data_IF_598177715739
#
_entry.id   IF_598177715739
#
_cell.length_a   1.000
_cell.length_b   1.000
_cell.length_c   1.000
_cell.angle_alpha   90.00
_cell.angle_beta   90.00
_cell.angle_gamma   90.00
#
_symmetry.space_group_name_H-M   'P 1'
#
loop_
_entity.id
_entity.type
_entity.pdbx_description
1 polymer ?
#
# COMPACT_ATOMS: atom_id res chain seq x y z
N UNK A 1 -14.97 0.15 -12.45
CA UNK A 1 -14.50 0.26 -13.79
C UNK A 1 -13.75 1.99 -13.91
N UNK A 2 -12.52 1.57 -14.38
CA UNK A 2 -12.06 2.96 -14.98
C UNK A 2 -12.62 3.68 -16.04
N UNK A 3 -12.62 5.00 -15.57
CA UNK A 3 -12.96 5.80 -16.23
C UNK A 3 -12.36 6.30 -17.77
N UNK A 4 -11.34 6.43 -17.71
CA UNK A 4 -10.54 7.42 -18.08
C UNK A 4 -8.79 6.87 -17.77
N UNK A 5 -7.89 7.10 -18.22
CA UNK A 5 -6.18 6.42 -17.77
C UNK A 5 -5.41 8.34 -18.30
N UNK A 6 -5.00 8.60 -17.43
CA UNK A 6 -3.62 9.51 -17.66
C UNK A 6 -2.34 8.13 -17.67
N UNK A 7 -1.75 8.15 -18.86
CA UNK A 7 0.00 7.88 -18.47
C UNK A 7 0.73 8.65 -18.97
N UNK A 8 2.06 8.69 -17.57
CA UNK A 8 3.12 10.05 -18.13
C UNK A 8 4.57 9.07 -17.42
N UNK A 9 5.48 9.19 -18.57
CA UNK A 9 6.55 8.40 -18.72
C UNK A 9 7.81 9.24 -18.24
N UNK A 10 8.72 8.96 -17.73
CA UNK A 10 9.56 10.04 -16.85
C UNK A 10 10.89 9.78 -16.71
N UNK A 11 12.52 9.79 -16.90
CA UNK A 11 13.23 10.12 -16.38
C UNK A 11 13.56 10.57 -14.91
N UNK A 12 13.70 9.54 -13.88
CA UNK A 12 14.24 9.67 -12.43
C UNK A 12 13.23 9.56 -11.27
N UNK A 13 13.10 9.06 -10.15
CA UNK A 13 12.41 9.58 -9.48
C UNK A 13 11.70 10.39 -8.55
N UNK A 14 12.40 11.83 -8.66
CA UNK A 14 12.85 13.26 -8.41
C UNK A 14 11.48 13.98 -9.16
N UNK A 15 11.40 13.75 -10.73
CA UNK A 15 10.76 14.32 -12.18
C UNK A 15 9.32 13.09 -11.60
N UNK A 16 9.44 11.92 -11.22
CA UNK A 16 7.93 11.22 -11.05
C UNK A 16 7.38 11.85 -9.97
N UNK A 17 7.94 11.87 -8.54
CA UNK A 17 7.40 12.54 -7.68
C UNK A 17 6.77 14.27 -7.87
N UNK A 18 7.53 15.11 -8.71
CA UNK A 18 6.95 16.40 -8.67
C UNK A 18 6.33 16.25 -9.84
N UNK A 19 5.83 15.67 -11.09
CA UNK A 19 5.21 14.93 -11.96
C UNK A 19 3.74 14.64 -10.54
N UNK A 20 4.04 14.01 -10.13
CA UNK A 20 2.46 12.86 -9.35
C UNK A 20 1.78 14.19 -8.31
N UNK A 21 2.44 15.29 -8.01
CA UNK A 21 2.14 16.20 -7.09
C UNK A 21 1.34 17.14 -7.60
N UNK A 22 1.85 18.21 -8.81
CA UNK A 22 1.50 18.36 -9.69
C UNK A 22 0.05 17.92 -10.69
N UNK A 23 0.25 16.73 -11.00
CA UNK A 23 -0.82 16.41 -11.68
C UNK A 23 -2.00 16.21 -10.81
N UNK A 24 -1.75 15.67 -9.39
CA UNK A 24 -2.77 15.46 -8.15
C UNK A 24 -3.45 16.91 -7.76
N UNK A 25 -3.16 18.04 -7.70
CA UNK A 25 -3.06 19.16 -7.57
C UNK A 25 -4.22 19.75 -8.68
N UNK A 26 -3.72 19.97 -9.68
CA UNK A 26 -4.37 20.55 -11.45
C UNK A 26 -5.58 20.06 -11.74
N UNK A 27 -6.12 18.45 -10.81
CA UNK A 27 -7.74 18.36 -11.71
C UNK A 27 -7.97 17.01 -10.88
N UNK A 28 -9.33 16.47 -10.95
CA UNK A 28 -9.45 15.61 -9.95
C UNK A 28 -9.29 14.24 -10.36
N UNK A 29 -8.04 13.86 -10.46
CA UNK A 29 -7.53 12.38 -10.85
C UNK A 29 -6.76 11.95 -9.45
N UNK A 30 -7.02 10.56 -9.72
CA UNK A 30 -6.22 9.57 -8.86
C UNK A 30 -5.48 9.01 -9.27
N UNK A 31 -3.93 8.70 -8.47
CA UNK A 31 -3.10 7.80 -8.67
C UNK A 31 -3.07 6.57 -8.77
N UNK A 32 -3.23 5.45 -9.90
CA UNK A 32 -3.49 4.26 -9.64
C UNK A 32 -2.24 3.28 -9.34
N UNK A 33 -1.26 3.83 -10.02
CA UNK A 33 0.26 2.79 -9.80
C UNK A 33 1.35 3.92 -10.59
N UNK A 34 2.85 3.33 -9.89
CA UNK A 34 3.07 3.84 -10.28
C UNK A 34 4.73 2.71 -11.16
N UNK A 35 5.00 2.35 -11.93
CA UNK A 35 6.03 1.32 -12.25
C UNK A 35 7.42 2.06 -12.43
N UNK A 36 8.30 1.20 -11.57
CA UNK A 36 9.87 1.49 -12.10
C UNK A 36 10.37 0.40 -12.77
N UNK A 37 11.37 1.21 -14.29
CA UNK A 37 11.70 0.57 -15.07
C UNK A 37 13.19 0.50 -15.00
N UNK A 38 14.38 -0.40 -15.09
CA UNK A 38 15.83 0.05 -14.62
C UNK A 38 16.03 0.03 -16.60
N UNK A 39 17.25 0.99 -16.40
CA UNK A 39 17.75 2.13 -15.72
C UNK A 39 17.03 3.19 -15.32
N UNK A 40 16.11 3.23 -14.21
CA UNK A 40 15.57 4.53 -13.46
C UNK A 40 14.29 5.50 -14.32
N UNK A 41 13.56 4.72 -15.52
CA UNK A 41 12.23 4.95 -16.04
C UNK A 41 11.15 5.02 -15.26
N UNK A 42 10.09 5.89 -14.81
CA UNK A 42 9.34 5.69 -14.40
C UNK A 42 7.91 5.95 -15.11
N UNK A 43 6.63 5.21 -15.32
CA UNK A 43 5.45 5.81 -15.39
C UNK A 43 4.55 5.40 -14.82
N UNK A 44 3.99 6.92 -14.31
CA UNK A 44 3.19 7.57 -13.16
C UNK A 44 1.44 6.40 -14.35
N UNK A 45 0.84 6.56 -13.35
CA UNK A 45 -0.71 6.25 -14.33
C UNK A 45 -1.94 6.92 -12.97
N UNK A 46 -2.95 7.81 -13.92
CA UNK A 46 -3.59 8.50 -12.99
C UNK A 46 -5.04 7.51 -13.76
N UNK A 47 -6.27 7.96 -12.74
CA UNK A 47 -7.39 7.14 -13.37
C UNK A 47 -8.16 8.83 -13.13
N UNK A 48 -9.12 9.31 -13.92
CA UNK A 48 -10.50 10.37 -13.37
C UNK A 48 -11.21 10.07 -15.11
N UNK A 49 -12.18 11.76 -15.06
CA UNK A 49 -12.62 11.62 -17.16
C UNK A 49 -11.66 12.29 -17.77
N UNK A 50 -11.68 11.95 -18.91
CA UNK A 50 -10.82 12.39 -19.78
C UNK A 50 -10.36 13.23 -19.33
N UNK A 51 -11.59 14.71 -19.60
CA UNK A 51 -10.88 15.94 -19.37
C UNK A 51 -10.18 16.29 -17.98
N UNK A 52 -9.75 15.54 -16.82
CA UNK A 52 -8.92 15.33 -15.76
C UNK A 52 -8.20 15.02 -16.29
N UNK A 53 -7.79 14.02 -16.65
CA UNK A 53 -6.25 12.76 -17.43
C UNK A 53 -5.85 13.81 -18.14
N UNK A 54 -6.07 14.92 -19.16
CA UNK A 54 -5.44 15.59 -19.89
C UNK A 54 -4.97 16.62 -19.22
N UNK A 55 -5.67 17.29 -18.72
CA UNK A 55 -5.30 18.39 -17.44
C UNK A 55 -4.11 18.04 -16.62
N UNK A 56 -4.41 17.10 -15.61
CA UNK A 56 -2.94 16.67 -15.04
C UNK A 56 -2.42 15.98 -16.01
N UNK A 57 -1.61 15.33 -16.64
CA UNK A 57 -0.46 15.01 -17.60
C UNK A 57 0.24 16.17 -17.93
N UNK A 58 -0.84 17.59 -18.61
CA UNK A 58 -0.39 18.93 -18.97
C UNK A 58 0.78 19.31 -18.09
N UNK A 59 -0.23 19.77 -16.52
CA UNK A 59 0.51 20.10 -15.43
C UNK A 59 1.73 19.01 -14.60
N UNK A 60 1.81 17.66 -14.80
CA UNK A 60 2.63 16.86 -14.55
C UNK A 60 3.80 17.07 -15.33
N UNK A 61 3.84 16.93 -16.57
CA UNK A 61 4.42 17.25 -17.64
C UNK A 61 5.15 18.39 -17.38
N UNK A 62 4.87 19.81 -17.62
CA UNK A 62 5.25 20.66 -16.61
C UNK A 62 6.40 20.51 -16.05
N UNK A 63 6.01 19.96 -14.93
CA UNK A 63 6.59 20.03 -13.21
C UNK A 63 7.61 19.01 -13.68
N UNK A 64 7.77 17.83 -14.24
CA UNK A 64 8.75 16.74 -14.43
C UNK A 64 9.50 17.43 -15.23
N UNK A 65 9.69 18.43 -16.39
CA UNK A 65 10.30 18.80 -17.25
C UNK A 65 11.30 20.36 -16.39
N UNK A 66 10.94 20.58 -15.42
CA UNK A 66 11.78 21.96 -14.56
C UNK A 66 12.77 20.53 -13.45
N UNK A 67 12.53 19.67 -13.07
CA UNK A 67 13.44 18.40 -12.23
C UNK A 67 13.97 17.45 -13.01
N UNK A 68 14.14 17.21 -14.13
CA UNK A 68 14.46 15.94 -14.79
C UNK A 68 14.10 15.64 -16.41
N UNK A 69 13.41 14.45 -17.24
CA UNK A 69 12.96 14.76 -18.77
C UNK A 69 11.54 13.87 -18.64
N UNK A 70 10.66 14.43 -19.70
CA UNK A 70 9.36 13.91 -19.97
C UNK A 70 9.90 12.72 -21.46
N UNK A 71 9.82 11.24 -21.00
CA UNK A 71 9.35 10.37 -21.92
C UNK A 71 8.14 10.42 -23.07
N UNK A 72 7.34 10.05 -21.92
CA UNK A 72 6.12 9.86 -23.08
C UNK A 72 4.81 10.36 -22.43
N UNK A 73 3.66 10.64 -23.04
CA UNK A 73 2.03 10.56 -21.55
C UNK A 73 1.14 9.87 -23.11
N UNK A 74 0.23 9.60 -22.53
CA UNK A 74 -0.60 9.44 -23.61
C UNK A 74 -2.05 9.36 -21.98
N UNK A 75 -3.36 9.95 -23.06
CA UNK A 75 -4.78 9.70 -22.58
C UNK A 75 -5.29 8.22 -23.26
N UNK A 76 -6.03 7.68 -22.43
CA UNK A 76 -7.40 6.52 -22.86
C UNK A 76 -8.44 7.03 -22.53
N UNK A 77 -9.30 7.12 -23.50
CA UNK A 77 -10.56 7.57 -22.94
C UNK A 77 -11.09 6.21 -23.29
N UNK A 78 -12.42 5.54 -21.88
CA UNK A 78 -12.44 4.34 -21.87
C UNK A 78 -11.73 3.25 -22.04
N UNK A 79 -11.01 3.00 -21.28
CA UNK A 79 -9.67 1.41 -21.50
C UNK A 79 -10.57 0.45 -21.43
N UNK A 80 -10.04 -0.54 -22.45
CA UNK A 80 -11.37 -1.76 -22.46
C UNK A 80 -10.66 -2.52 -21.09
N UNK A 81 -11.54 -3.51 -20.98
CA UNK A 81 -11.24 -4.31 -19.58
C UNK A 81 -10.16 -4.77 -19.56
N UNK A 82 -9.59 -5.62 -20.62
CA UNK A 82 -8.35 -6.00 -20.74
C UNK A 82 -6.73 -4.91 -20.68
N UNK A 83 -7.16 -3.91 -21.18
CA UNK A 83 -5.94 -2.50 -20.81
C UNK A 83 -6.55 -2.37 -18.86
N UNK A 84 -7.47 -1.85 -18.76
CA UNK A 84 -7.41 -1.74 -17.26
C UNK A 84 -7.24 -3.04 -16.81
N UNK A 85 -6.83 -4.31 -16.57
CA UNK A 85 -6.26 -5.35 -16.33
C UNK A 85 -4.63 -5.15 -16.65
N UNK A 86 -4.00 -4.84 -17.64
CA UNK A 86 -2.99 -4.68 -17.64
C UNK A 86 -2.61 -3.84 -16.63
N UNK A 87 -2.86 -2.57 -16.69
CA UNK A 87 -2.49 -1.42 -16.20
C UNK A 87 -3.05 -1.51 -14.41
N UNK A 88 -3.93 -2.51 -14.24
CA UNK A 88 -4.22 -2.70 -12.19
C UNK A 88 -3.39 -4.35 -12.00
N UNK A 89 -2.79 -5.48 -13.32
CA UNK A 89 -2.38 -5.94 -13.11
C UNK A 89 -1.46 -6.67 -12.28
N UNK A 90 -0.51 -6.13 -11.33
CA UNK A 90 0.25 -6.41 -10.68
C UNK A 90 0.21 -5.36 -9.04
N UNK A 91 -1.12 -4.96 -9.18
CA UNK A 91 -1.32 -4.30 -7.57
C UNK A 91 -1.80 -6.15 -7.30
N UNK A 92 -1.55 -6.77 -6.19
CA UNK A 92 -2.93 -7.39 -5.46
C UNK A 92 -3.67 -6.25 -5.04
N UNK A 93 -4.60 -6.63 -5.17
CA UNK A 93 -5.79 -6.19 -4.33
C UNK A 93 -5.12 -5.65 -3.00
N UNK A 94 -5.12 -4.69 -2.58
CA UNK A 94 -5.27 -3.99 -1.19
C UNK A 94 -6.43 -4.87 -0.67
N UNK A 95 -6.32 -5.81 0.16
CA UNK A 95 -6.96 -6.88 0.69
C UNK A 95 -7.72 -5.43 1.33
N UNK A 96 -8.61 -4.88 0.93
CA UNK A 96 -9.51 -4.57 2.04
C UNK A 96 -10.08 -5.60 2.74
N UNK A 97 -9.24 -5.69 3.85
CA UNK A 97 -9.94 -6.86 4.89
C UNK A 97 -10.92 -6.46 4.89
N UNK A 98 -11.88 -7.31 3.87
CA UNK A 98 -13.15 -6.90 4.42
C UNK A 98 -13.47 -7.51 5.73
N UNK A 99 -13.48 -6.58 6.91
CA UNK A 99 -13.92 -6.65 7.97
C UNK A 99 -14.82 -8.20 8.17
N UNK A 100 -14.62 -9.41 8.02
CA UNK A 100 -14.89 -10.30 8.19
C UNK A 100 -15.42 -9.89 9.81
N UNK A 101 -17.00 -10.44 10.46
CA UNK A 101 -16.75 -9.92 11.72
C UNK A 101 -15.97 -10.79 12.66
N UNK A 102 -15.11 -9.89 13.33
CA UNK A 102 -13.65 -10.52 14.08
C UNK A 102 -14.48 -11.09 15.39
N UNK A 103 -14.37 -12.32 15.42
CA UNK A 103 -14.17 -13.09 16.66
C UNK A 103 -13.31 -12.88 17.45
N UNK A 104 -14.08 -11.89 18.67
CA UNK A 104 -13.04 -11.61 19.61
C UNK A 104 -11.97 -12.46 20.38
N UNK A 105 -10.67 -12.10 19.95
CA UNK A 105 -9.46 -12.80 21.11
C UNK A 105 -10.82 -13.02 22.02
N UNK A 106 -10.57 -14.55 22.12
CA UNK A 106 -11.36 -15.00 23.62
C UNK A 106 -10.49 -15.30 24.63
N UNK A 107 -10.56 -14.65 25.65
CA UNK A 107 -9.66 -14.61 27.24
C UNK A 107 -8.82 -15.90 27.07
N UNK A 108 -9.09 -16.57 26.81
CA UNK A 108 -8.04 -17.85 26.78
C UNK A 108 -6.87 -17.80 25.64
N UNK A 109 -6.76 -17.39 24.51
CA UNK A 109 -5.58 -16.93 23.82
C UNK A 109 -4.87 -16.06 24.04
N UNK A 110 -5.56 -14.69 24.88
CA UNK A 110 -4.57 -13.66 25.61
C UNK A 110 -3.95 -14.42 26.19
N UNK A 111 -4.55 -15.28 27.70
CA UNK A 111 -3.78 -15.73 28.77
C UNK A 111 -2.91 -16.95 28.18
N UNK A 112 -2.75 -17.96 27.36
CA UNK A 112 -2.27 -18.37 26.92
C UNK A 112 -0.87 -17.90 25.72
N UNK A 113 -0.88 -16.99 25.33
CA UNK A 113 0.08 -15.71 24.34
C UNK A 113 0.48 -14.99 25.74
N UNK A 114 0.38 -14.62 26.86
CA UNK A 114 1.18 -13.84 27.88
C UNK A 114 1.85 -15.03 28.80
N UNK A 115 1.45 -16.04 29.08
CA UNK A 115 2.42 -16.97 29.67
C UNK A 115 3.17 -17.62 28.95
N UNK A 116 3.76 -17.74 27.45
CA UNK A 116 4.45 -17.70 26.60
C UNK A 116 5.30 -16.52 26.79
N UNK A 117 4.56 -15.84 26.12
CA UNK A 117 5.59 -14.82 26.30
C UNK A 117 6.41 -14.26 27.66
N UNK A 118 5.64 -14.46 28.40
CA UNK A 118 6.41 -14.26 30.07
C UNK A 118 7.57 -15.35 30.20
N UNK A 119 7.41 -17.01 29.48
CA UNK A 119 8.92 -17.47 29.28
C UNK A 119 9.84 -17.50 28.35
N UNK A 120 9.41 -16.12 27.38
CA UNK A 120 10.63 -15.90 26.34
C UNK A 120 11.26 -14.51 26.49
N UNK A 121 12.27 -14.29 27.40
CA UNK A 121 12.92 -13.34 27.60
C UNK A 121 13.49 -12.31 26.50
N UNK A 122 13.36 -12.84 24.87
CA UNK A 122 13.35 -12.07 23.63
C UNK A 122 12.07 -11.53 23.06
N UNK A 123 11.08 -11.86 23.69
CA UNK A 123 9.62 -11.65 23.14
C UNK A 123 9.71 -12.32 21.96
N UNK A 124 8.30 -12.22 20.80
CA UNK A 124 7.84 -12.97 19.71
C UNK A 124 7.29 -12.66 18.93
N UNK A 125 7.43 -12.70 17.61
CA UNK A 125 6.91 -12.21 15.86
C UNK A 125 5.52 -12.68 16.31
N UNK A 126 4.64 -12.11 15.53
CA UNK A 126 3.46 -12.59 15.00
C UNK A 126 3.70 -13.95 14.20
N UNK A 127 4.92 -14.19 13.07
CA UNK A 127 5.09 -15.16 12.85
C UNK A 127 5.86 -16.43 13.61
N UNK A 128 6.66 -16.23 14.53
CA UNK A 128 6.81 -17.21 15.81
C UNK A 128 5.81 -17.85 16.56
N UNK A 129 4.39 -17.19 16.97
CA UNK A 129 3.52 -17.02 17.80
C UNK A 129 2.35 -18.22 16.86
N UNK A 130 2.49 -18.33 15.70
CA UNK A 130 1.83 -18.73 14.74
C UNK A 130 2.48 -20.26 14.38
N UNK A 131 3.81 -20.02 14.47
CA UNK A 131 4.75 -21.52 14.47
C UNK A 131 4.29 -22.03 15.90
N UNK A 132 3.98 -21.52 16.93
CA UNK A 132 4.18 -22.21 18.27
C UNK A 132 2.53 -22.54 18.73
N UNK A 133 1.19 -21.85 18.12
CA UNK A 133 0.24 -22.18 18.28
C UNK A 133 -0.88 -23.01 17.26
N UNK A 134 -0.35 -22.79 15.80
CA UNK A 134 -0.90 -23.47 14.66
C UNK A 134 -2.00 -22.50 14.64
N UNK A 135 -1.87 -20.86 14.84
CA UNK A 135 -2.69 -19.96 14.19
C UNK A 135 -2.78 -19.72 13.20
N UNK A 136 -4.06 -18.55 12.99
CA UNK A 136 -3.96 -17.75 11.95
C UNK A 136 -3.17 -16.74 11.89
N UNK A 137 -2.69 -16.15 11.05
CA UNK A 137 -1.62 -15.29 11.05
C UNK A 137 -2.05 -13.65 11.26
N UNK A 138 -3.46 -13.82 10.79
CA UNK A 138 -4.25 -12.40 11.56
C UNK A 138 -4.75 -12.53 13.05
N UNK A 139 -4.95 -13.52 12.95
CA UNK A 139 -5.75 -13.94 14.76
C UNK A 139 -4.37 -13.62 15.49
N UNK A 140 -3.18 -14.32 15.56
CA UNK A 140 -1.67 -13.73 15.85
C UNK A 140 -1.25 -12.80 16.59
N UNK A 141 -1.33 -11.83 14.67
CA UNK A 141 -1.61 -10.19 15.17
C UNK A 141 -2.23 -9.33 15.59
N UNK A 142 -3.74 -9.91 16.20
CA UNK A 142 -4.66 -9.07 16.42
C UNK A 142 -4.86 -9.12 17.71
N UNK A 143 -4.22 -10.69 18.40
CA UNK A 143 -4.04 -10.54 20.03
C UNK A 143 -2.79 -9.91 20.34
N UNK A 144 -1.91 -10.22 19.43
CA UNK A 144 -0.59 -9.36 20.04
C UNK A 144 -1.19 -7.97 19.99
N UNK A 145 -1.58 -7.25 18.76
CA UNK A 145 -2.01 -5.81 18.66
C UNK A 145 -2.51 -5.37 19.89
N UNK A 146 -3.69 -6.48 20.36
CA UNK A 146 -4.84 -6.33 21.14
C UNK A 146 -4.29 -5.55 22.81
N UNK A 147 -3.32 -6.77 23.14
CA UNK A 147 -2.14 -6.74 24.46
C UNK A 147 -1.66 -5.71 24.52
N UNK A 148 -1.28 -5.16 23.18
CA UNK A 148 0.26 -4.45 23.57
C UNK A 148 -0.78 -2.82 23.74
N UNK A 149 -1.99 -2.60 22.67
CA UNK A 149 -2.76 -1.33 23.26
C UNK A 149 -3.19 -1.70 24.56
N UNK A 150 -3.44 -2.66 24.88
CA UNK A 150 -4.07 -2.83 26.54
C UNK A 150 -2.92 -2.36 27.34
N UNK A 151 -1.46 -2.30 27.09
CA UNK A 151 -0.38 -1.97 27.77
C UNK A 151 0.18 -3.43 28.45
N UNK A 152 -0.30 -4.38 28.19
CA UNK A 152 0.26 -5.55 28.83
C UNK A 152 2.13 -6.00 27.91
N UNK A 153 1.77 -5.32 26.75
CA UNK A 153 2.77 -6.12 25.86
C UNK A 153 4.05 -4.83 25.80
N UNK A 154 5.00 -4.37 25.14
CA UNK A 154 5.91 -3.54 24.55
C UNK A 154 6.03 -4.40 23.18
N UNK A 155 6.10 -3.40 21.88
CA UNK A 155 6.75 -3.74 20.97
C UNK A 155 8.07 -3.21 20.24
N UNK A 156 9.03 -3.95 20.24
CA UNK A 156 10.09 -3.15 19.54
C UNK A 156 10.59 -3.96 17.61
N UNK A 157 10.16 -3.21 16.89
CA UNK A 157 9.94 -3.43 15.61
C UNK A 157 8.99 -4.81 15.31
N UNK A 158 9.03 -5.98 15.06
CA UNK A 158 8.28 -6.83 14.75
C UNK A 158 8.09 -7.23 15.69
N UNK A 159 8.64 -7.24 17.15
CA UNK A 159 8.45 -8.15 18.13
C UNK A 159 8.06 -8.03 19.14
N UNK A 160 7.31 -8.07 19.94
CA UNK A 160 6.56 -8.67 21.44
C UNK A 160 7.01 -8.87 22.26
N UNK A 161 6.76 -8.28 23.33
CA UNK A 161 7.89 -8.55 24.65
C UNK A 161 6.45 -7.85 26.22
N UNK A 162 6.24 -9.07 27.04
CA UNK A 162 5.82 -8.55 28.41
C UNK A 162 6.87 -7.14 28.81
N UNK A 163 5.80 -6.24 29.25
CA UNK A 163 5.72 -5.06 29.82
C UNK A 163 6.00 -5.51 31.28
N UNK A 164 7.34 -5.05 31.38
CA UNK A 164 8.11 -5.29 33.09
C UNK A 164 6.95 -4.79 33.89
#
# INVERSE_FOLDING_TARGET
MINALGLLEVDGMVAAVDAADDMLKAANVRLLSHQVLDPGRLTLVVEGDLAACRAALDAGSAAAQRTGRVISRKEIGRPEEDTQWLIGGFARATTQTEKTPQAPATPEFAEALLALLASVRQGMTAGEVVAHFGWPLEQARNVLEQLFSDGALRKRSSRYRIKN
#
